data_IF_878062368663
#
_entry.id   IF_878062368663
#
_cell.length_a   1.000
_cell.length_b   1.000
_cell.length_c   1.000
_cell.angle_alpha   90.00
_cell.angle_beta   90.00
_cell.angle_gamma   90.00
#
_symmetry.space_group_name_H-M   'P 1'
#
loop_
_entity.id
_entity.type
_entity.pdbx_description
1 polymer ?
#
# COMPACT_ATOMS: atom_id res chain seq x y z
N UNK A 1 -11.93 32.52 39.22
CA UNK A 1 -12.61 33.25 38.31
C UNK A 1 -11.56 33.90 36.93
N UNK A 2 -12.03 33.40 35.87
CA UNK A 2 -13.19 32.88 34.84
C UNK A 2 -12.96 31.81 34.86
N UNK A 3 -13.91 30.87 34.91
CA UNK A 3 -14.29 29.61 34.31
C UNK A 3 -15.12 30.06 32.74
N UNK A 4 -14.70 29.33 31.92
CA UNK A 4 -15.04 29.37 30.49
C UNK A 4 -15.40 27.78 30.40
N UNK A 5 -16.20 27.07 30.92
CA UNK A 5 -17.21 26.45 30.29
C UNK A 5 -17.93 27.12 28.87
N UNK A 6 -17.46 26.50 28.00
CA UNK A 6 -18.48 26.93 26.92
C UNK A 6 -19.79 25.44 26.71
N UNK A 7 -20.64 25.86 26.57
CA UNK A 7 -22.22 24.38 26.63
C UNK A 7 -21.80 23.79 25.56
N UNK A 8 -21.57 22.61 25.10
CA UNK A 8 -22.07 21.45 24.00
C UNK A 8 -23.86 22.11 23.85
N UNK A 9 -23.90 22.80 23.17
CA UNK A 9 -25.49 22.67 22.90
C UNK A 9 -25.36 21.85 21.47
N UNK A 10 -25.91 20.57 21.32
CA UNK A 10 -26.28 19.70 20.75
C UNK A 10 -27.69 19.91 20.14
N UNK A 11 -28.25 20.67 19.07
CA UNK A 11 -28.90 20.85 18.12
C UNK A 11 -29.35 19.36 17.38
N UNK A 12 -30.73 18.93 17.99
CA UNK A 12 -31.05 17.93 16.60
C UNK A 12 -31.38 18.22 15.56
N UNK A 13 -30.74 17.90 14.85
CA UNK A 13 -30.97 17.92 12.91
C UNK A 13 -30.00 16.74 12.53
N UNK A 14 -31.10 15.56 12.35
CA UNK A 14 -31.11 14.29 11.91
C UNK A 14 -30.24 14.38 10.74
N UNK A 15 -29.23 15.66 10.06
CA UNK A 15 -28.83 15.49 8.93
C UNK A 15 -27.20 15.11 8.78
N UNK A 16 -26.48 15.00 9.85
CA UNK A 16 -25.23 14.80 9.76
C UNK A 16 -24.12 14.35 10.74
N UNK A 17 -24.08 13.68 11.42
CA UNK A 17 -23.93 12.51 12.38
C UNK A 17 -22.15 12.53 11.54
N UNK A 18 -21.83 12.08 10.56
CA UNK A 18 -20.81 11.67 10.12
C UNK A 18 -19.47 13.09 10.10
N UNK A 19 -19.99 14.21 9.26
CA UNK A 19 -19.94 15.32 9.24
C UNK A 19 -18.95 15.81 10.46
N UNK A 20 -20.03 15.68 11.60
CA UNK A 20 -19.97 16.44 12.83
C UNK A 20 -19.24 15.37 13.68
N UNK A 21 -19.11 14.07 13.71
CA UNK A 21 -17.89 13.19 14.13
C UNK A 21 -16.86 13.85 13.41
N UNK A 22 -16.85 13.38 12.61
CA UNK A 22 -15.31 13.80 11.28
C UNK A 22 -14.84 15.23 12.39
N UNK A 23 -15.44 16.35 12.48
CA UNK A 23 -14.95 17.47 12.59
C UNK A 23 -14.61 17.31 14.51
N UNK A 24 -15.37 16.48 15.01
CA UNK A 24 -15.15 15.98 16.48
C UNK A 24 -13.87 15.75 16.52
N UNK A 25 -13.96 14.69 15.52
CA UNK A 25 -12.39 13.57 16.06
C UNK A 25 -10.95 14.56 15.27
N UNK A 26 -11.42 15.33 14.37
CA UNK A 26 -10.04 16.20 13.51
C UNK A 26 -9.50 17.07 14.74
N UNK A 27 -10.47 17.82 15.44
CA UNK A 27 -10.18 18.65 16.72
C UNK A 27 -9.61 18.00 17.58
N UNK A 28 -10.09 16.65 17.85
CA UNK A 28 -9.66 15.71 19.37
C UNK A 28 -7.87 15.49 18.90
N UNK A 29 -7.99 15.12 17.04
CA UNK A 29 -6.39 14.90 16.63
C UNK A 29 -6.10 15.92 16.79
N UNK A 30 -6.12 17.18 16.83
CA UNK A 30 -5.56 18.87 16.76
C UNK A 30 -4.69 18.47 18.19
N UNK A 31 -6.02 18.42 19.27
CA UNK A 31 -5.54 18.61 20.89
C UNK A 31 -5.09 17.34 21.39
N UNK A 32 -4.84 15.93 20.85
CA UNK A 32 -4.18 15.01 20.97
C UNK A 32 -2.73 15.30 20.85
N UNK A 33 -2.42 15.76 19.49
CA UNK A 33 -1.57 16.20 19.19
C UNK A 33 -0.90 16.97 19.93
N UNK A 34 -1.95 17.99 20.39
CA UNK A 34 -0.90 19.32 21.29
C UNK A 34 -0.51 18.56 22.47
N UNK A 35 -1.28 18.15 23.13
CA UNK A 35 -1.25 17.07 24.05
C UNK A 35 -0.18 16.32 24.46
N UNK A 36 0.77 15.16 23.38
CA UNK A 36 1.58 14.91 23.11
C UNK A 36 2.84 15.61 22.99
N UNK A 37 2.93 16.61 22.24
CA UNK A 37 3.28 17.36 21.75
C UNK A 37 3.90 18.42 23.36
N UNK A 38 3.09 18.51 24.16
CA UNK A 38 3.41 19.15 25.56
C UNK A 38 4.07 18.32 26.81
N UNK A 39 3.29 16.95 26.78
CA UNK A 39 3.23 16.37 28.01
C UNK A 39 4.46 14.86 27.93
N UNK A 40 4.32 14.66 26.82
CA UNK A 40 4.85 13.20 26.37
C UNK A 40 3.93 12.30 26.75
N UNK A 41 3.93 11.15 26.07
CA UNK A 41 3.59 10.03 26.28
C UNK A 41 3.13 9.44 28.32
N UNK A 42 4.48 9.34 28.51
CA UNK A 42 4.39 9.06 30.36
C UNK A 42 3.52 9.70 30.94
N UNK A 43 2.99 11.38 30.52
CA UNK A 43 2.14 11.36 31.59
C UNK A 43 0.48 11.19 31.26
N UNK A 44 0.16 10.70 29.88
CA UNK A 44 -0.93 10.59 30.11
C UNK A 44 -1.15 9.20 30.23
N UNK A 45 -0.71 8.17 30.71
CA UNK A 45 -1.43 7.25 31.08
C UNK A 45 -2.23 7.00 32.54
N UNK A 46 -2.12 8.44 33.51
CA UNK A 46 -2.88 8.64 34.51
C UNK A 46 -4.19 9.07 34.05
N UNK A 47 -4.35 9.60 32.73
CA UNK A 47 -5.95 10.47 32.23
C UNK A 47 -6.60 9.25 31.08
N UNK A 48 -5.75 8.45 30.43
CA UNK A 48 -6.28 7.11 30.06
C UNK A 48 -7.34 5.98 30.54
N UNK A 49 -7.42 6.18 32.09
CA UNK A 49 -8.42 5.23 32.64
C UNK A 49 -9.75 6.29 32.28
N UNK A 50 -9.53 7.41 32.63
CA UNK A 50 -11.07 8.15 32.36
C UNK A 50 -11.73 8.48 30.77
N UNK A 51 -10.86 8.05 30.47
CA UNK A 51 -11.18 7.73 28.04
C UNK A 51 -11.80 6.79 27.99
N UNK A 52 -11.91 5.82 28.53
CA UNK A 52 -12.52 4.28 28.34
C UNK A 52 -13.98 4.53 27.91
N UNK A 53 -14.92 5.32 27.67
CA UNK A 53 -16.15 5.56 26.84
C UNK A 53 -15.90 6.20 25.98
N UNK A 54 -14.84 6.41 25.39
CA UNK A 54 -14.71 7.13 23.85
C UNK A 54 -13.75 6.78 22.79
N UNK A 55 -14.54 5.26 22.41
CA UNK A 55 -13.92 4.01 21.87
C UNK A 55 -13.38 4.54 20.53
N UNK A 56 -13.22 5.89 19.95
CA UNK A 56 -12.96 6.20 18.69
C UNK A 56 -11.82 7.05 18.64
N UNK A 57 -10.85 6.56 18.65
CA UNK A 57 -8.93 7.25 19.42
C UNK A 57 -8.41 7.32 17.32
N UNK A 58 -7.82 8.10 17.84
CA UNK A 58 -7.40 9.07 16.11
C UNK A 58 -5.91 7.60 15.55
N UNK A 59 -6.26 8.18 14.22
CA UNK A 59 -5.29 6.86 13.27
C UNK A 59 -4.27 6.48 13.50
N UNK A 60 -3.17 7.23 14.72
CA UNK A 60 -2.17 6.77 15.03
C UNK A 60 -2.21 6.01 16.50
N UNK A 61 -2.82 6.73 17.31
CA UNK A 61 -3.36 5.67 18.71
C UNK A 61 -4.07 4.50 18.47
N UNK A 62 -4.35 4.43 17.50
CA UNK A 62 -5.36 2.90 17.19
C UNK A 62 -4.40 1.75 16.69
N UNK A 63 -3.23 2.41 16.19
CA UNK A 63 -1.76 1.63 16.44
C UNK A 63 -0.92 0.71 17.75
N UNK A 64 -1.10 2.16 17.98
CA UNK A 64 -0.30 2.12 19.46
C UNK A 64 -1.59 0.92 20.21
N UNK A 65 -2.61 1.20 20.88
CA UNK A 65 -3.99 0.48 21.12
C UNK A 65 -3.94 -0.42 21.02
N UNK A 66 -3.45 -1.22 19.52
CA UNK A 66 -3.64 -2.40 19.10
C UNK A 66 -2.37 -3.04 19.54
N UNK A 67 -1.30 -2.33 19.47
CA UNK A 67 0.13 -2.77 19.89
C UNK A 67 0.03 -3.39 21.26
N UNK A 68 -0.62 -3.17 22.31
CA UNK A 68 -0.85 -2.86 23.57
C UNK A 68 -2.02 -3.44 23.90
N UNK A 69 -3.12 -3.87 23.36
CA UNK A 69 -4.37 -4.52 23.43
C UNK A 69 -3.89 -5.70 23.34
N UNK A 70 -3.83 -6.38 22.00
CA UNK A 70 -3.64 -7.63 21.09
C UNK A 70 -2.77 -8.96 21.58
N UNK A 71 -2.07 -8.29 22.87
CA UNK A 71 -1.84 -9.63 23.64
C UNK A 71 -0.56 -10.46 23.06
N UNK A 72 0.04 -9.98 21.96
CA UNK A 72 0.85 -10.83 21.23
C UNK A 72 2.26 -10.69 21.52
N UNK A 73 2.42 -9.73 22.25
CA UNK A 73 4.03 -9.32 22.63
C UNK A 73 4.51 -9.34 24.02
N UNK A 74 3.58 -9.85 24.61
CA UNK A 74 3.82 -9.77 26.65
C UNK A 74 4.32 -11.27 26.97
N UNK A 75 5.26 -11.95 26.47
CA UNK A 75 5.73 -12.56 26.64
C UNK A 75 6.65 -11.94 27.70
N UNK A 76 6.82 -12.35 28.50
CA UNK A 76 7.57 -11.75 30.18
C UNK A 76 9.15 -11.81 29.93
N UNK A 77 9.53 -11.48 28.34
CA UNK A 77 11.51 -11.73 28.34
C UNK A 77 11.40 -10.59 27.38
N UNK A 78 12.05 -9.65 28.23
CA UNK A 78 13.14 -8.42 27.40
C UNK A 78 12.94 -8.36 26.08
N UNK A 79 11.76 -8.36 25.14
CA UNK A 79 11.52 -8.09 23.91
C UNK A 79 11.50 -6.24 23.92
N UNK A 80 12.64 -5.71 23.14
CA UNK A 80 12.82 -4.21 23.03
C UNK A 80 11.33 -4.54 22.03
N UNK A 81 10.59 -3.34 22.41
CA UNK A 81 9.12 -2.42 21.44
C UNK A 81 9.72 -2.65 20.05
N UNK A 82 10.93 -2.28 20.00
CA UNK A 82 11.68 -1.10 18.93
C UNK A 82 10.60 0.27 18.43
N UNK A 83 9.88 0.69 19.44
CA UNK A 83 8.90 1.75 19.28
C UNK A 83 9.75 2.80 19.49
N UNK A 84 9.84 4.01 18.66
CA UNK A 84 10.53 5.26 18.74
C UNK A 84 9.13 6.39 19.01
N UNK A 85 9.62 7.50 19.81
CA UNK A 85 8.82 8.41 19.72
C UNK A 85 9.42 9.81 19.52
N UNK A 86 7.95 10.65 19.67
CA UNK A 86 8.81 12.11 19.46
C UNK A 86 9.57 12.74 18.35
N UNK A 87 9.54 11.85 17.06
CA UNK A 87 10.02 12.06 16.29
C UNK A 87 9.51 13.76 15.67
N UNK A 88 10.64 14.03 14.90
CA UNK A 88 10.56 15.56 13.73
C UNK A 88 11.68 14.81 12.83
N UNK A 89 10.87 15.06 11.64
CA UNK A 89 11.38 14.96 10.63
C UNK A 89 11.22 15.78 9.54
N UNK A 90 12.68 15.78 9.11
CA UNK A 90 13.46 17.00 8.39
C UNK A 90 13.81 17.20 7.36
N UNK A 91 13.27 18.10 5.91
CA UNK A 91 13.91 17.88 4.79
C UNK A 91 14.64 18.70 3.99
N UNK A 92 16.16 18.32 3.17
CA UNK A 92 16.84 19.37 2.57
C UNK A 92 16.95 18.88 1.54
N UNK A 93 16.87 19.95 0.65
CA UNK A 93 17.04 19.87 -1.09
C UNK A 93 17.86 20.67 -1.46
N UNK A 94 18.51 20.04 -2.67
CA UNK A 94 18.98 21.38 -3.95
C UNK A 94 17.88 22.08 -4.16
N UNK A 95 18.36 23.52 -4.48
CA UNK A 95 17.35 24.91 -4.60
C UNK A 95 16.38 24.60 -5.46
N UNK A 96 16.93 23.62 -6.93
CA UNK A 96 15.84 23.50 -7.78
C UNK A 96 15.11 22.19 -7.68
N UNK A 97 15.01 21.82 -6.57
CA UNK A 97 14.34 21.01 -6.01
C UNK A 97 13.36 21.46 -5.21
N UNK A 98 11.81 21.14 -4.86
CA UNK A 98 10.83 21.60 -4.19
C UNK A 98 10.29 20.82 -4.10
N UNK A 99 9.53 20.20 -2.81
CA UNK A 99 8.69 19.58 -1.96
C UNK A 99 7.43 20.24 -1.85
N UNK A 100 6.42 19.05 -2.95
CA UNK A 100 5.01 19.10 -2.65
C UNK A 100 4.71 18.74 -1.78
N UNK A 101 5.08 17.47 -1.07
CA UNK A 101 4.46 17.39 0.55
C UNK A 101 5.22 15.75 0.40
N UNK A 102 4.21 14.91 1.80
CA UNK A 102 4.21 13.85 2.46
C UNK A 102 3.16 13.02 2.58
N UNK A 103 3.04 11.85 2.10
CA UNK A 103 1.81 11.12 2.59
C UNK A 103 2.55 9.75 3.37
N UNK A 104 1.76 9.97 4.75
CA UNK A 104 2.38 8.81 5.73
C UNK A 104 2.08 9.31 7.19
N UNK A 105 2.08 8.38 8.29
CA UNK A 105 1.76 8.53 9.33
C UNK A 105 2.73 10.12 10.42
N UNK A 106 2.27 11.05 9.70
CA UNK A 106 2.97 12.17 10.33
C UNK A 106 1.88 13.55 10.28
N UNK A 107 2.35 14.72 10.77
CA UNK A 107 1.52 15.67 10.64
C UNK A 107 2.47 17.12 10.90
N UNK A 108 2.39 18.06 9.79
CA UNK A 108 2.89 19.07 9.52
C UNK A 108 3.29 20.10 10.92
N UNK A 109 4.78 20.59 10.28
CA UNK A 109 5.03 21.57 11.54
C UNK A 109 5.07 22.66 11.12
N UNK A 110 4.76 22.83 10.46
CA UNK A 110 4.33 24.47 9.21
C UNK A 110 5.50 25.21 8.96
N UNK A 111 6.42 24.50 8.59
CA UNK A 111 8.10 25.08 8.65
C UNK A 111 8.23 25.59 6.74
N UNK A 112 7.38 26.93 6.99
CA UNK A 112 7.50 27.22 5.81
C UNK A 112 8.94 27.60 5.00
N UNK A 113 8.94 27.79 4.05
CA UNK A 113 10.42 27.96 2.95
C UNK A 113 10.60 27.99 2.24
N UNK A 114 11.70 28.43 1.00
CA UNK A 114 11.72 28.17 -0.01
C UNK A 114 11.92 26.50 -0.75
N UNK A 115 11.76 25.89 0.09
CA UNK A 115 11.72 24.54 -0.37
C UNK A 115 10.62 24.30 -0.76
N UNK A 116 9.65 25.04 0.20
CA UNK A 116 8.20 24.26 -0.16
C UNK A 116 7.73 24.28 -1.75
N UNK A 117 7.43 23.59 -2.25
CA UNK A 117 6.16 24.12 -3.93
C UNK A 117 5.19 24.36 -3.60
N UNK A 118 4.23 24.87 -4.86
CA UNK A 118 3.14 25.70 -4.90
C UNK A 118 2.46 25.12 -4.80
N UNK A 119 2.72 23.52 -5.70
CA UNK A 119 1.72 22.39 -5.86
C UNK A 119 1.79 21.41 -4.19
N UNK A 120 0.98 21.46 -3.82
CA UNK A 120 0.33 20.79 -2.40
C UNK A 120 0.14 19.06 -2.71
N UNK A 121 0.73 18.29 -1.77
CA UNK A 121 0.27 16.96 -1.55
C UNK A 121 0.52 16.45 -0.84
N UNK A 122 -0.38 15.37 -0.18
CA UNK A 122 -0.49 15.24 1.29
C UNK A 122 -0.47 16.13 2.03
N UNK A 123 -0.16 16.36 2.76
CA UNK A 123 0.63 16.95 4.31
C UNK A 123 1.73 17.80 3.39
N UNK A 124 1.32 18.79 2.67
CA UNK A 124 2.49 20.06 2.02
C UNK A 124 2.28 20.67 2.82
N UNK A 125 3.10 22.19 1.88
CA UNK A 125 3.22 23.25 2.54
C UNK A 125 4.64 23.79 3.78
N UNK A 126 4.95 22.51 4.03
CA UNK A 126 6.14 22.53 4.93
C UNK A 126 7.37 21.70 4.46
N UNK A 127 8.48 22.20 5.11
CA UNK A 127 10.04 20.76 5.14
C UNK A 127 9.70 20.15 6.32
N UNK A 128 9.46 20.69 7.21
CA UNK A 128 9.86 19.34 8.48
C UNK A 128 8.26 18.79 8.85
N UNK A 129 7.61 17.60 9.78
CA UNK A 129 6.95 17.06 10.04
C UNK A 129 6.97 16.30 11.70
N UNK A 130 5.97 16.18 12.40
CA UNK A 130 6.02 15.50 13.52
C UNK A 130 5.30 13.71 13.06
N UNK A 131 6.36 12.80 14.49
CA UNK A 131 5.74 11.73 14.08
C UNK A 131 6.16 11.32 15.41
N UNK A 132 4.87 11.48 15.85
CA UNK A 132 4.19 10.79 17.38
C UNK A 132 5.13 9.21 17.88
N UNK A 133 4.95 8.40 16.95
CA UNK A 133 5.18 7.00 17.06
C UNK A 133 5.83 6.17 15.35
N UNK A 134 7.12 5.84 15.43
CA UNK A 134 8.24 5.54 14.65
C UNK A 134 8.67 4.04 14.76
N UNK A 135 8.76 3.21 14.28
CA UNK A 135 9.29 1.96 14.42
C UNK A 135 10.04 1.96 13.56
N UNK A 136 11.37 0.76 12.86
CA UNK A 136 11.97 0.59 12.08
C UNK A 136 11.25 -0.08 10.77
N UNK A 137 9.79 -0.20 10.39
CA UNK A 137 9.00 -0.48 9.16
C UNK A 137 8.09 0.67 8.86
N UNK A 138 8.17 1.93 10.12
CA UNK A 138 7.61 3.22 9.18
C UNK A 138 8.11 3.70 8.21
N UNK A 139 7.11 3.50 7.06
CA UNK A 139 8.02 4.54 5.64
C UNK A 139 7.01 5.69 5.12
N UNK A 140 7.53 6.91 4.37
CA UNK A 140 7.05 7.66 4.35
C UNK A 140 7.10 7.76 2.90
N UNK A 141 5.89 8.47 2.24
CA UNK A 141 6.10 8.83 0.80
C UNK A 141 6.39 10.40 0.48
N UNK A 142 7.73 11.06 0.51
CA UNK A 142 7.47 12.22 -0.30
C UNK A 142 7.51 12.46 -1.81
N UNK A 143 6.60 13.37 -1.92
CA UNK A 143 6.81 13.93 -3.60
C UNK A 143 7.89 15.04 -3.59
N UNK A 144 8.11 15.41 -4.91
CA UNK A 144 8.77 16.59 -4.98
C UNK A 144 8.54 17.25 -6.59
N UNK A 145 8.74 18.45 -6.65
CA UNK A 145 8.40 19.38 -7.87
C UNK A 145 10.12 19.60 -8.10
N UNK A 146 10.17 19.54 -9.44
CA UNK A 146 11.45 20.18 -10.22
C UNK A 146 11.41 21.48 -10.56
N UNK A 147 11.75 22.52 -10.04
CA UNK A 147 11.77 24.12 -10.69
C UNK A 147 12.12 24.32 -11.64
N UNK A 148 11.69 24.23 -12.84
CA UNK A 148 11.88 24.43 -13.69
C UNK A 148 12.74 25.91 -13.87
N UNK A 149 13.74 26.70 -14.84
CA UNK A 149 14.03 27.46 -15.23
C UNK A 149 13.54 27.74 -16.15
N UNK A 150 12.73 28.65 -16.48
CA UNK A 150 12.06 29.09 -17.56
C UNK A 150 12.67 30.76 -17.72
N UNK A 151 13.85 30.12 -18.55
CA UNK A 151 14.48 31.86 -18.58
C UNK A 151 16.08 31.73 -19.98
N UNK A 152 16.14 32.64 -20.46
CA UNK A 152 16.93 32.72 -21.40
C UNK A 152 18.40 32.15 -21.02
N UNK A 153 18.49 32.24 -19.27
CA UNK A 153 19.71 31.58 -19.15
C UNK A 153 19.92 30.09 -18.84
N UNK A 154 19.03 29.20 -19.73
CA UNK A 154 18.52 28.06 -19.63
C UNK A 154 19.64 26.78 -20.26
N UNK A 155 20.70 27.80 -20.92
CA UNK A 155 21.52 27.88 -21.81
C UNK A 155 23.27 27.44 -20.26
N UNK A 156 22.89 27.67 -19.67
CA UNK A 156 23.58 27.62 -18.19
C UNK A 156 23.95 26.15 -17.93
N UNK A 157 24.85 25.13 -18.07
CA UNK A 157 24.99 23.75 -17.27
C UNK A 157 24.96 24.51 -16.12
N UNK A 158 24.51 23.20 -15.10
CA UNK A 158 24.74 23.44 -13.82
C UNK A 158 26.21 23.28 -13.24
N UNK A 159 26.77 24.01 -12.73
CA UNK A 159 28.12 23.70 -12.53
C UNK A 159 28.41 22.76 -11.80
N UNK A 160 27.15 21.77 -10.82
CA UNK A 160 27.34 20.58 -10.79
C UNK A 160 26.38 19.93 -10.97
N UNK A 161 26.56 18.63 -11.66
CA UNK A 161 25.52 17.55 -12.56
C UNK A 161 24.84 16.78 -11.72
N UNK A 162 24.72 17.35 -10.42
CA UNK A 162 23.98 16.65 -9.09
C UNK A 162 23.48 17.43 -8.10
N UNK A 163 21.79 17.18 -7.91
CA UNK A 163 21.19 17.62 -7.21
C UNK A 163 21.08 16.48 -5.69
N UNK A 164 20.79 16.84 -4.44
CA UNK A 164 21.10 16.38 -3.08
C UNK A 164 19.79 16.54 -2.52
N UNK A 165 19.30 15.32 -1.96
CA UNK A 165 18.54 15.05 -0.87
C UNK A 165 18.91 15.16 0.31
N UNK A 166 18.88 15.45 1.81
CA UNK A 166 18.85 15.53 3.25
C UNK A 166 17.93 15.09 3.99
N UNK A 167 17.90 14.25 4.45
CA UNK A 167 16.35 13.60 5.63
C UNK A 167 17.28 13.37 6.80
N UNK A 168 16.40 14.26 7.85
CA UNK A 168 16.94 14.33 9.10
C UNK A 168 15.86 13.59 9.93
N UNK A 169 16.35 12.72 11.25
CA UNK A 169 15.09 12.38 11.35
C UNK A 169 15.60 12.43 13.07
N UNK A 170 15.38 12.97 13.97
CA UNK A 170 15.31 13.41 15.13
C UNK A 170 14.28 12.91 15.71
N UNK A 171 14.29 11.71 16.84
CA UNK A 171 13.86 10.81 18.32
C UNK A 171 14.58 10.46 18.94
N UNK A 172 13.19 9.81 19.73
CA UNK A 172 13.46 9.15 21.13
C UNK A 172 13.80 7.77 20.85
N UNK A 173 14.82 7.37 21.08
CA UNK A 173 14.94 5.96 21.20
C UNK A 173 14.41 5.68 22.10
N UNK A 174 13.98 4.11 22.03
CA UNK A 174 12.99 3.37 22.91
C UNK A 174 14.25 3.29 24.52
N UNK A 175 15.61 3.31 24.38
CA UNK A 175 16.22 3.44 25.47
C UNK A 175 16.43 4.94 26.36
N UNK A 176 15.58 6.01 26.09
CA UNK A 176 14.98 7.29 26.26
C UNK A 176 16.49 8.15 25.82
N UNK A 177 17.20 8.02 25.14
CA UNK A 177 17.83 8.56 24.71
C UNK A 177 18.04 9.73 22.93
N UNK A 178 17.80 10.78 23.30
CA UNK A 178 17.44 11.53 21.67
C UNK A 178 18.57 11.02 20.74
N UNK A 179 18.65 10.93 19.54
CA UNK A 179 19.00 10.52 18.52
C UNK A 179 18.56 10.97 17.18
N UNK A 180 19.43 11.79 16.24
CA UNK A 180 19.46 12.07 15.32
C UNK A 180 19.85 10.72 13.85
N UNK A 181 19.44 10.46 13.12
CA UNK A 181 19.28 9.79 12.02
C UNK A 181 19.37 10.81 10.33
N UNK A 182 20.63 10.64 10.15
CA UNK A 182 20.53 11.74 9.11
C UNK A 182 21.20 10.78 8.04
N UNK A 183 20.11 11.05 6.62
CA UNK A 183 20.80 10.46 5.20
C UNK A 183 20.51 11.43 4.02
N UNK A 184 22.10 10.91 3.54
CA UNK A 184 22.11 12.19 2.29
C UNK A 184 21.82 10.76 0.99
N UNK A 185 21.48 11.76 0.31
CA UNK A 185 21.49 10.75 -1.38
C UNK A 185 21.92 11.97 -2.19
N UNK A 186 22.04 11.48 -3.53
CA UNK A 186 22.49 12.16 -4.47
C UNK A 186 22.14 11.87 -5.80
N UNK A 187 21.15 12.57 -6.94
CA UNK A 187 21.14 11.70 -7.94
C UNK A 187 21.39 12.61 -8.96
N UNK A 188 21.82 12.53 -10.65
CA UNK A 188 22.20 13.29 -11.36
C UNK A 188 21.34 13.58 -12.27
N UNK A 189 21.69 14.84 -12.63
CA UNK A 189 20.00 15.41 -13.52
C UNK A 189 20.20 15.07 -15.38
N UNK A 190 19.54 14.76 -16.13
CA UNK A 190 19.70 14.46 -16.91
C UNK A 190 19.15 15.59 -18.45
N UNK A 191 19.91 15.56 -19.44
CA UNK A 191 19.77 16.99 -20.08
C UNK A 191 20.52 16.15 -21.58
N UNK A 192 19.93 16.53 -22.87
CA UNK A 192 20.07 16.47 -23.46
C UNK A 192 19.50 15.37 -24.54
N UNK A 193 20.05 15.16 -25.78
CA UNK A 193 18.97 14.21 -27.07
C UNK A 193 18.83 13.01 -26.40
N UNK A 194 20.04 12.03 -25.45
CA UNK A 194 19.58 10.85 -25.15
C UNK A 194 19.12 11.11 -23.99
N UNK A 195 18.41 12.06 -22.83
CA UNK A 195 18.11 12.25 -21.85
C UNK A 195 16.48 10.98 -21.86
N UNK A 196 15.68 10.98 -22.91
CA UNK A 196 14.95 9.68 -22.36
C UNK A 196 15.33 8.27 -21.82
N UNK A 197 16.16 7.86 -22.67
CA UNK A 197 16.80 6.86 -22.11
C UNK A 197 17.51 6.30 -21.28
N UNK A 198 17.57 8.10 -20.52
CA UNK A 198 18.67 8.27 -18.95
C UNK A 198 17.36 8.04 -18.22
N UNK A 199 16.35 8.61 -18.53
CA UNK A 199 15.34 8.48 -17.22
C UNK A 199 14.58 7.11 -17.44
N UNK A 200 14.04 6.83 -18.37
CA UNK A 200 13.63 5.45 -18.44
C UNK A 200 14.87 4.27 -17.58
N UNK A 201 15.65 4.19 -18.12
CA UNK A 201 17.38 3.65 -16.78
C UNK A 201 16.49 3.66 -15.47
N UNK A 202 16.51 4.79 -15.01
CA UNK A 202 15.77 5.69 -13.92
C UNK A 202 14.35 5.06 -12.87
N UNK A 203 13.74 4.90 -14.18
CA UNK A 203 11.95 4.37 -13.03
C UNK A 203 12.21 2.92 -12.60
N UNK A 204 11.20 3.17 -11.65
CA UNK A 204 11.24 1.58 -10.78
C UNK A 204 9.61 1.14 -10.77
N UNK A 205 9.01 0.77 -11.53
CA UNK A 205 7.87 0.32 -11.91
C UNK A 205 7.31 0.14 -10.01
N UNK A 206 7.78 -0.77 -9.24
CA UNK A 206 7.30 -0.90 -7.90
C UNK A 206 7.50 0.59 -6.64
N UNK A 207 8.24 0.95 -6.92
CA UNK A 207 7.65 2.18 -6.25
C UNK A 207 6.67 2.99 -6.72
N UNK A 208 6.64 3.06 -7.76
CA UNK A 208 6.18 4.22 -9.02
C UNK A 208 4.43 3.87 -8.52
N UNK A 209 4.26 2.11 -8.48
CA UNK A 209 3.05 1.44 -8.35
C UNK A 209 2.65 1.46 -6.93
N UNK A 210 3.55 1.69 -6.19
CA UNK A 210 2.97 1.97 -4.24
C UNK A 210 2.71 3.78 -4.19
N UNK A 211 3.61 4.36 -4.65
CA UNK A 211 3.45 5.76 -4.65
C UNK A 211 1.70 5.89 -5.19
N UNK A 212 1.83 5.45 -6.10
CA UNK A 212 -0.08 5.78 -7.09
C UNK A 212 -0.58 5.05 -6.56
N UNK A 213 -0.68 3.98 -6.00
CA UNK A 213 -1.68 3.54 -4.75
C UNK A 213 -1.84 4.78 -3.61
N UNK A 214 -1.12 4.96 -3.15
CA UNK A 214 -0.99 6.24 -2.13
C UNK A 214 -1.69 7.36 -2.51
N UNK A 215 -1.39 7.65 -3.28
CA UNK A 215 -1.73 8.99 -4.41
C UNK A 215 -3.44 8.65 -4.82
N UNK A 216 -4.09 7.63 -5.25
CA UNK A 216 -4.88 7.38 -5.78
C UNK A 216 -5.78 7.65 -4.31
N UNK A 217 -5.43 6.45 -3.50
CA UNK A 217 -5.86 6.65 -1.87
C UNK A 217 -6.11 7.76 -1.34
N UNK A 218 -4.99 8.54 -1.32
CA UNK A 218 -5.45 10.29 -1.20
C UNK A 218 -6.33 11.22 -1.40
N UNK A 219 -6.25 11.02 -3.08
CA UNK A 219 -7.06 11.96 -3.68
C UNK A 219 -8.64 11.24 -3.86
N UNK A 220 -8.59 10.08 -3.54
CA UNK A 220 -10.24 9.15 -3.11
C UNK A 220 -10.46 9.92 -1.28
N UNK A 221 -9.79 10.47 -0.55
CA UNK A 221 -10.05 10.72 0.70
C UNK A 221 -10.57 12.23 0.90
N UNK A 222 -9.52 13.10 -0.43
CA UNK A 222 -10.08 14.52 0.19
C UNK A 222 -10.51 15.50 -1.34
N UNK A 223 -10.67 14.55 -2.16
CA UNK A 223 -11.73 15.23 -3.58
C UNK A 223 -12.90 14.23 -3.65
N UNK A 224 -14.15 15.26 -3.27
CA UNK A 224 -15.59 14.93 -3.24
C UNK A 224 -15.73 13.80 -4.64
N UNK A 225 -15.73 14.91 -5.81
CA UNK A 225 -15.97 14.08 -7.46
C UNK A 225 -15.23 13.20 -7.83
N UNK A 226 -13.97 12.45 -7.11
CA UNK A 226 -13.09 12.13 -7.80
C UNK A 226 -12.82 11.16 -8.17
N UNK A 227 -12.83 10.92 -9.88
CA UNK A 227 -12.66 9.18 -10.33
C UNK A 227 -11.70 8.44 -10.22
N UNK A 228 -11.33 7.70 -9.39
CA UNK A 228 -9.80 7.55 -9.51
C UNK A 228 -9.64 5.84 -10.48
N UNK A 229 -10.62 5.63 -11.35
CA UNK A 229 -10.46 4.42 -12.29
C UNK A 229 -9.89 5.62 -13.49
N UNK A 230 -11.27 6.41 -13.68
CA UNK A 230 -10.25 7.37 -14.90
C UNK A 230 -9.13 8.13 -14.91
N UNK A 231 -8.37 8.57 -13.32
CA UNK A 231 -7.55 8.83 -13.21
C UNK A 231 -6.20 7.70 -13.19
N UNK A 232 -6.14 6.92 -12.73
CA UNK A 232 -5.25 5.75 -13.31
C UNK A 232 -5.26 5.40 -14.81
N UNK A 233 -6.41 5.01 -15.20
CA UNK A 233 -6.50 4.67 -16.74
C UNK A 233 -5.84 5.60 -17.49
N UNK A 234 -6.04 6.87 -17.69
CA UNK A 234 -5.22 8.51 -17.85
C UNK A 234 -3.74 8.50 -17.68
N UNK A 235 -3.66 8.22 -16.45
CA UNK A 235 -2.14 8.33 -16.16
C UNK A 235 -1.39 7.12 -16.67
N UNK A 236 -1.86 6.08 -17.08
CA UNK A 236 -1.39 5.10 -17.41
C UNK A 236 -1.31 4.71 -18.77
N UNK A 237 -2.63 5.72 -19.30
CA UNK A 237 -2.30 5.81 -21.30
C UNK A 237 -1.06 6.89 -21.66
N UNK A 238 -0.81 8.13 -20.62
CA UNK A 238 0.14 9.16 -20.78
C UNK A 238 1.22 8.42 -20.59
N UNK A 239 1.33 7.55 -19.44
CA UNK A 239 2.82 6.77 -19.78
C UNK A 239 3.10 6.18 -20.66
N UNK A 240 2.49 4.79 -20.84
CA UNK A 240 2.42 4.35 -22.22
C UNK A 240 2.69 5.08 -23.53
N UNK A 241 1.85 5.88 -23.94
CA UNK A 241 2.47 6.76 -24.95
C UNK A 241 3.60 7.63 -24.86
N UNK A 242 4.00 7.99 -24.39
CA UNK A 242 5.22 8.33 -23.86
C UNK A 242 6.46 7.85 -23.32
N UNK A 243 6.69 6.51 -23.29
CA UNK A 243 7.78 6.14 -22.90
C UNK A 243 7.57 4.11 -23.42
N UNK A 244 6.50 3.94 -24.36
CA UNK A 244 6.65 2.50 -24.85
C UNK A 244 6.86 2.79 -26.61
N UNK A 245 7.26 1.94 -27.46
CA UNK A 245 7.63 1.85 -28.46
C UNK A 245 6.90 1.01 -29.46
N UNK A 246 6.03 1.93 -30.48
CA UNK A 246 5.36 1.60 -31.45
C UNK A 246 5.13 2.40 -32.77
N UNK A 247 4.60 1.70 -33.62
CA UNK A 247 4.26 2.63 -34.51
C UNK A 247 2.62 3.32 -34.15
N UNK A 248 2.31 4.54 -34.80
CA UNK A 248 1.18 5.29 -34.74
C UNK A 248 -0.31 4.62 -35.53
N UNK A 249 -1.22 3.80 -34.72
CA UNK A 249 -2.58 3.67 -34.92
C UNK A 249 -2.09 2.20 -35.45
N UNK A 250 -0.95 1.24 -34.51
CA UNK A 250 -0.48 -0.09 -34.94
C UNK A 250 -0.55 -0.60 -33.72
N UNK A 251 -1.89 -1.04 -32.87
CA UNK A 251 -1.69 -1.50 -32.16
C UNK A 251 -0.73 -2.67 -31.64
N UNK A 252 -0.78 -3.90 -32.38
CA UNK A 252 0.14 -5.26 -32.46
C UNK A 252 1.71 -4.55 -32.60
N UNK A 253 2.14 -3.81 -32.66
CA UNK A 253 3.42 -2.88 -32.68
C UNK A 253 3.91 -2.61 -31.33
N UNK A 254 3.03 -2.39 -30.25
CA UNK A 254 3.32 -1.67 -28.81
C UNK A 254 4.17 -2.62 -27.90
N UNK A 255 5.16 -2.05 -27.57
CA UNK A 255 5.88 -2.60 -26.60
C UNK A 255 6.48 -1.69 -25.71
N UNK A 256 7.21 -2.91 -24.35
CA UNK A 256 7.37 -2.00 -22.98
C UNK A 256 8.77 -2.12 -22.79
N UNK A 257 9.65 -1.64 -22.81
CA UNK A 257 11.23 -2.05 -22.10
C UNK A 257 10.55 -2.79 -20.52
N UNK A 258 11.96 -3.74 -20.30
CA UNK A 258 11.57 -4.29 -19.21
C UNK A 258 11.03 -3.49 -17.67
N UNK A 259 11.51 -2.42 -17.58
CA UNK A 259 11.79 -1.25 -16.44
C UNK A 259 10.08 -0.85 -16.47
N UNK A 260 9.26 -0.95 -17.50
CA UNK A 260 8.02 -0.45 -17.22
C UNK A 260 6.79 -2.01 -17.58
N UNK A 261 7.43 -2.81 -17.75
CA UNK A 261 6.51 -4.03 -18.87
C UNK A 261 5.58 -4.42 -17.44
N UNK A 262 5.95 -4.47 -16.28
CA UNK A 262 4.68 -4.76 -15.08
C UNK A 262 4.25 -3.77 -14.37
N UNK A 263 4.11 -2.60 -14.61
CA UNK A 263 3.74 -1.30 -14.35
C UNK A 263 1.72 -1.57 -14.97
N UNK A 264 1.66 -2.05 -15.74
CA UNK A 264 0.09 -2.07 -16.52
C UNK A 264 -0.03 -2.89 -15.55
N UNK A 265 0.46 -3.77 -15.70
CA UNK A 265 -0.61 -5.13 -14.43
C UNK A 265 -0.61 -4.43 -13.18
N UNK A 266 0.37 -3.96 -12.61
CA UNK A 266 -0.18 -3.13 -11.49
C UNK A 266 -0.97 -2.49 -11.16
N UNK A 267 -1.05 -1.54 -12.23
CA UNK A 267 -2.45 -0.77 -12.53
C UNK A 267 -3.69 -1.32 -12.57
N UNK A 268 -3.92 -2.28 -13.47
CA UNK A 268 -5.03 -3.18 -13.54
C UNK A 268 -5.53 -3.93 -12.07
N UNK A 269 -4.47 -4.65 -11.48
CA UNK A 269 -4.75 -5.08 -10.05
C UNK A 269 -4.98 -4.01 -9.16
N UNK A 270 -4.31 -2.65 -8.88
CA UNK A 270 -4.33 -1.60 -8.15
C UNK A 270 -5.67 -0.63 -8.35
N UNK A 271 -7.00 -0.75 -9.77
CA UNK A 271 -8.12 -0.29 -9.78
C UNK A 271 -9.00 -1.36 -9.64
N UNK A 272 -8.69 -2.57 -9.11
CA UNK A 272 -9.65 -3.66 -8.77
C UNK A 272 -9.73 -4.60 -7.75
N UNK A 273 -8.58 -2.97 -6.88
CA UNK A 273 -8.07 -3.95 -5.20
C UNK A 273 -9.11 -2.70 -4.33
N UNK A 274 -8.95 -2.89 -2.74
CA UNK A 274 -10.11 -2.65 -2.15
C UNK A 274 -9.64 -1.07 -1.84
N UNK A 275 -8.91 -0.99 -2.01
CA UNK A 275 -7.82 0.18 -1.98
C UNK A 275 -9.06 1.30 -3.27
N UNK A 276 -9.24 0.81 -4.06
CA UNK A 276 -9.99 1.73 -5.05
C UNK A 276 -11.53 1.15 -5.08
N UNK A 277 -11.96 0.14 -4.94
CA UNK A 277 -13.27 -0.82 -5.08
C UNK A 277 -13.51 -1.02 -3.66
N UNK A 278 -14.18 0.00 -3.42
CA UNK A 278 -14.59 0.47 -1.93
C UNK A 278 -15.94 0.00 -1.39
N UNK A 279 -17.11 -0.60 -2.19
CA UNK A 279 -18.28 -0.50 -2.23
C UNK A 279 -18.69 -1.98 -1.26
N UNK A 280 -17.80 -2.99 -1.26
CA UNK A 280 -18.18 -4.32 -0.85
C UNK A 280 -17.04 -4.00 0.57
N UNK A 281 -16.32 -2.92 0.98
CA UNK A 281 -16.15 -2.58 2.27
C UNK A 281 -16.70 -1.82 3.23
N UNK A 282 -16.72 -2.16 4.44
CA UNK A 282 -16.99 -0.92 5.48
C UNK A 282 -16.29 0.16 5.35
N UNK A 283 -16.99 1.27 5.74
CA UNK A 283 -15.97 2.46 5.77
C UNK A 283 -14.74 2.77 6.67
N UNK A 284 -14.45 1.43 7.68
CA UNK A 284 -13.75 1.24 8.85
C UNK A 284 -12.75 0.29 8.12
N UNK A 285 -12.91 -0.54 7.37
CA UNK A 285 -12.20 -1.28 6.47
C UNK A 285 -11.55 -0.49 5.70
N UNK A 286 -12.01 -0.11 4.98
CA UNK A 286 -11.36 1.20 3.87
C UNK A 286 -10.33 1.84 4.61
N UNK A 287 -10.63 2.48 5.91
CA UNK A 287 -10.13 3.27 6.39
C UNK A 287 -8.65 2.61 7.17
N UNK A 288 -8.64 1.38 7.31
CA UNK A 288 -7.94 0.46 7.96
C UNK A 288 -6.63 0.12 6.94
N UNK A 289 -7.07 -0.27 5.76
CA UNK A 289 -6.59 -0.61 4.93
C UNK A 289 -5.81 0.43 4.48
N UNK A 290 -6.15 1.52 3.81
CA UNK A 290 -5.28 2.13 3.45
C UNK A 290 -4.60 3.43 4.80
N UNK A 291 -4.72 3.31 5.97
CA UNK A 291 -3.87 3.43 7.15
C UNK A 291 -2.43 2.21 6.90
N UNK A 292 -2.80 0.77 6.67
CA UNK A 292 -1.44 0.28 6.42
C UNK A 292 -0.20 0.48 5.23
N UNK A 293 -1.57 0.82 4.17
CA UNK A 293 -0.52 0.85 3.17
C UNK A 293 0.24 2.40 2.92
N UNK A 294 -0.19 3.67 4.05
CA UNK A 294 0.40 4.48 4.09
C UNK A 294 1.31 4.41 5.31
N UNK A 295 2.01 3.69 6.02
CA UNK A 295 3.16 3.29 7.02
C UNK A 295 3.76 2.40 6.14
N UNK A 296 3.61 1.06 5.72
CA UNK A 296 4.45 0.38 4.57
C UNK A 296 5.47 0.60 3.61
N UNK A 297 6.01 -0.21 3.57
CA UNK A 297 7.68 -0.46 2.50
C UNK A 297 7.16 -0.48 1.52
N UNK A 298 7.79 -0.35 0.05
CA UNK A 298 7.51 -0.37 -1.19
C UNK A 298 7.08 -2.23 -1.57
N UNK A 299 7.96 -2.89 -0.76
CA UNK A 299 7.55 -4.39 -1.18
C UNK A 299 6.22 -5.00 -0.78
N UNK A 300 6.04 -4.50 1.10
CA UNK A 300 4.71 -4.69 1.23
C UNK A 300 3.86 -4.06 0.65
N UNK A 301 3.97 -2.91 0.41
CA UNK A 301 2.70 -2.11 -0.33
C UNK A 301 2.59 -2.55 -1.86
N UNK A 302 3.35 -3.34 -2.47
CA UNK A 302 3.14 -4.46 -3.80
C UNK A 302 2.84 -5.06 -3.86
N UNK A 303 2.37 -5.80 -2.40
CA UNK A 303 1.82 -7.33 -1.93
C UNK A 303 0.67 -6.89 -2.10
N UNK A 304 -0.05 -5.72 -1.26
CA UNK A 304 -1.09 -5.31 -1.12
C UNK A 304 -2.22 -5.30 -2.37
N UNK A 305 -1.01 -4.47 -3.50
CA UNK A 305 -1.78 -4.12 -4.68
C UNK A 305 -1.77 -5.49 -5.64
N UNK A 306 -0.52 -6.44 -5.64
CA UNK A 306 -0.72 -7.40 -6.69
C UNK A 306 -0.28 -8.84 -5.42
N UNK A 307 -0.85 -8.89 -4.59
CA UNK A 307 -1.00 -10.35 -4.48
C UNK A 307 0.07 -11.50 -4.97
N UNK A 308 0.83 -11.92 -4.02
CA UNK A 308 1.68 -12.93 -4.47
C UNK A 308 0.82 -14.59 -4.46
N UNK A 309 1.06 -15.50 -5.53
CA UNK A 309 0.44 -16.86 -5.50
C UNK A 309 1.49 -18.13 -5.45
N UNK A 310 1.41 -18.95 -4.73
CA UNK A 310 2.94 -19.48 -4.57
C UNK A 310 1.75 -21.47 -4.97
N UNK A 311 2.23 -22.22 -5.70
CA UNK A 311 1.38 -23.09 -5.92
C UNK A 311 2.73 -25.14 -5.43
N UNK A 312 1.92 -25.16 -4.83
CA UNK A 312 2.61 -26.34 -4.27
C UNK A 312 2.09 -27.79 -5.13
N UNK A 313 2.88 -28.68 -5.57
CA UNK A 313 2.48 -29.92 -6.25
C UNK A 313 3.04 -31.11 -5.73
N UNK A 314 2.98 -32.62 -6.27
CA UNK A 314 3.91 -33.55 -6.49
C UNK A 314 4.78 -33.45 -7.28
N UNK A 315 4.82 -32.71 -8.55
CA UNK A 315 5.64 -32.88 -9.19
C UNK A 315 6.94 -31.16 -9.13
N UNK A 316 6.79 -30.40 -8.88
CA UNK A 316 7.33 -29.32 -8.79
C UNK A 316 7.97 -28.74 -7.15
N UNK A 317 9.07 -28.74 -7.07
CA UNK A 317 8.72 -27.64 -5.80
C UNK A 317 8.17 -26.29 -6.15
N UNK A 318 7.88 -25.73 -4.31
CA UNK A 318 6.97 -24.62 -4.44
C UNK A 318 7.36 -23.19 -5.37
N UNK A 319 6.53 -23.05 -6.36
CA UNK A 319 6.68 -22.08 -7.61
C UNK A 319 5.88 -21.32 -7.61
N UNK A 320 6.43 -19.55 -7.94
CA UNK A 320 4.80 -19.08 -8.18
C UNK A 320 4.27 -18.82 -9.56
N UNK A 321 3.06 -18.74 -8.98
CA UNK A 321 1.44 -18.81 -10.03
C UNK A 321 1.59 -17.76 -10.47
N UNK A 322 1.02 -17.69 -11.67
CA UNK A 322 0.13 -16.31 -12.02
C UNK A 322 -1.26 -16.00 -11.20
N UNK A 323 -1.46 -14.77 -10.88
CA UNK A 323 -2.49 -14.41 -10.09
C UNK A 323 -3.47 -14.43 -11.10
N UNK A 324 -4.38 -15.73 -11.57
CA UNK A 324 -4.89 -16.35 -12.72
C UNK A 324 -5.76 -17.49 -12.40
N UNK A 325 -6.93 -17.12 -12.90
CA UNK A 325 -8.08 -18.65 -12.59
C UNK A 325 -7.42 -20.09 -13.13
N UNK A 326 -6.77 -19.72 -13.67
CA UNK A 326 -5.91 -20.72 -14.15
C UNK A 326 -4.67 -21.47 -13.46
N UNK A 327 -4.42 -21.00 -12.61
CA UNK A 327 -3.42 -21.57 -11.34
C UNK A 327 -4.40 -22.51 -10.70
N UNK A 328 -5.64 -22.38 -10.63
CA UNK A 328 -6.38 -23.37 -9.79
C UNK A 328 -6.50 -24.81 -10.89
N UNK A 329 -5.97 -26.04 -10.21
CA UNK A 329 -6.17 -27.02 -9.83
C UNK A 329 -6.29 -28.70 -8.78
N UNK A 330 -6.66 -29.57 -9.53
CA UNK A 330 -7.83 -30.47 -8.48
C UNK A 330 -6.09 -31.11 -7.32
N UNK A 331 -5.17 -31.02 -8.12
CA UNK A 331 -3.93 -31.58 -7.39
C UNK A 331 -3.15 -30.94 -7.17
N UNK A 332 -3.24 -29.53 -6.81
CA UNK A 332 -2.55 -28.41 -6.48
C UNK A 332 -2.96 -27.74 -5.06
N UNK A 333 -2.01 -27.23 -3.90
CA UNK A 333 -2.42 -26.29 -3.12
C UNK A 333 -1.79 -25.26 -3.28
N UNK A 334 -2.51 -23.53 -3.15
CA UNK A 334 -1.87 -22.25 -3.63
C UNK A 334 -1.77 -21.39 -2.07
N UNK A 335 -1.53 -21.20 -2.17
CA UNK A 335 -1.03 -20.17 -0.97
C UNK A 335 -0.99 -18.78 -1.55
N UNK A 336 -1.63 -17.90 -1.37
CA UNK A 336 -2.33 -16.72 -2.09
C UNK A 336 -1.69 -15.76 -0.41
N UNK A 337 -0.38 -14.40 -0.96
CA UNK A 337 -0.73 -13.88 0.20
C UNK A 337 -1.01 -12.38 -0.15
N UNK A 338 -2.09 -11.38 -0.04
CA UNK A 338 -2.47 -10.66 -0.14
C UNK A 338 -2.36 -9.78 0.86
N UNK A 339 -1.37 -9.86 1.67
CA UNK A 339 -0.65 -8.85 2.82
C UNK A 339 -1.76 -8.93 4.30
N UNK A 340 -2.83 -8.74 3.88
CA UNK A 340 -3.89 -8.43 4.70
C UNK A 340 -4.60 -9.68 5.23
N UNK A 341 -4.97 -10.71 4.01
CA UNK A 341 -4.95 -12.57 4.18
C UNK A 341 -4.17 -13.12 3.33
N UNK A 342 -3.73 -14.64 4.30
CA UNK A 342 -3.22 -15.28 3.82
C UNK A 342 -4.19 -16.38 3.78
N UNK A 343 -4.37 -17.18 2.60
CA UNK A 343 -4.79 -17.99 1.86
C UNK A 343 -4.22 -19.25 1.57
N UNK A 344 -4.62 -20.84 2.14
CA UNK A 344 -4.16 -21.37 1.89
C UNK A 344 -5.39 -22.24 1.30
N UNK A 345 -5.27 -22.57 0.24
CA UNK A 345 -6.15 -23.23 -0.96
C UNK A 345 -5.47 -24.53 -1.02
N UNK A 346 -6.89 -25.63 -1.18
CA UNK A 346 -6.78 -27.06 -1.21
C UNK A 346 -7.55 -26.69 -2.62
N UNK A 347 -7.03 -27.92 -3.66
CA UNK A 347 -7.68 -28.69 -4.75
C UNK A 347 -8.82 -29.82 -4.70
N UNK A 348 -9.62 -29.78 -5.20
CA UNK A 348 -10.65 -30.63 -5.17
C UNK A 348 -9.79 -32.39 -4.99
N UNK A 349 -8.91 -32.53 -5.32
CA UNK A 349 -8.60 -33.91 -4.95
C UNK A 349 -7.30 -33.78 -4.05
N UNK A 350 -6.48 -32.75 -3.57
CA UNK A 350 -5.77 -32.66 -2.45
C UNK A 350 -6.90 -32.76 -1.06
N UNK A 351 -8.12 -31.87 -1.16
CA UNK A 351 -9.39 -32.00 -0.27
C UNK A 351 -9.48 -33.60 0.23
N UNK A 352 -10.29 -34.52 -1.06
CA UNK A 352 -10.39 -35.55 -0.75
C UNK A 352 -9.70 -36.73 -0.15
N UNK A 353 -8.18 -36.26 -0.70
CA UNK A 353 -6.88 -37.25 0.03
C UNK A 353 -6.84 -36.85 1.37
N UNK A 354 -6.86 -35.37 1.61
CA UNK A 354 -6.91 -35.23 3.01
C UNK A 354 -7.64 -35.65 4.38
N UNK A 355 -9.33 -35.69 3.59
CA UNK A 355 -10.55 -36.06 4.22
C UNK A 355 -10.47 -37.57 4.20
N UNK A 356 -9.89 -38.29 3.16
CA UNK A 356 -9.66 -39.75 3.53
C UNK A 356 -8.83 -40.14 4.53
N UNK A 357 -7.95 -39.15 5.06
CA UNK A 357 -6.90 -39.83 5.76
C UNK A 357 -5.50 -39.84 5.44
N UNK A 358 -5.32 -40.06 4.42
CA UNK A 358 -4.36 -40.11 3.81
C UNK A 358 -2.75 -40.00 4.36
N UNK A 359 -2.47 -38.83 4.74
CA UNK A 359 -1.83 -37.93 5.10
C UNK A 359 -1.34 -38.63 6.65
N UNK A 360 -1.96 -39.63 7.63
CA UNK A 360 -2.02 -40.41 8.62
C UNK A 360 -1.18 -42.17 8.30
N UNK A 361 -1.30 -42.26 6.92
CA UNK A 361 -0.63 -43.81 6.45
C UNK A 361 0.25 -44.04 6.73
N UNK A 362 0.81 -45.42 6.90
CA UNK A 362 2.50 -45.59 6.53
C UNK A 362 2.49 -45.90 4.93
N UNK A 363 3.60 -44.95 4.22
CA UNK A 363 3.80 -44.47 3.06
C UNK A 363 3.18 -43.46 2.15
N UNK A 364 2.75 -42.52 2.86
CA UNK A 364 2.09 -41.26 2.28
C UNK A 364 2.76 -40.08 3.05
N UNK A 365 3.74 -40.29 3.48
CA UNK A 365 4.78 -39.43 4.36
C UNK A 365 5.27 -38.06 2.93
N UNK A 366 4.77 -38.32 2.11
CA UNK A 366 5.28 -37.00 1.05
C UNK A 366 4.23 -36.22 0.94
N UNK A 367 2.72 -36.26 1.01
CA UNK A 367 1.57 -36.21 1.24
C UNK A 367 1.11 -35.27 2.55
N UNK A 368 1.62 -36.28 3.38
CA UNK A 368 1.29 -35.46 4.68
C UNK A 368 2.74 -33.79 4.99
N UNK A 369 3.93 -34.04 3.86
CA UNK A 369 4.72 -32.71 3.75
C UNK A 369 4.04 -32.10 2.58
N UNK A 370 3.99 -32.37 1.82
CA UNK A 370 2.48 -31.26 0.90
C UNK A 370 2.19 -30.97 1.99
N UNK A 371 0.98 -31.42 2.20
CA UNK A 371 0.06 -30.30 3.40
C UNK A 371 0.36 -29.58 4.16
N UNK A 372 2.39 -29.73 4.74
CA UNK A 372 2.82 -28.88 5.86
C UNK A 372 3.16 -27.72 5.38
N UNK A 373 4.13 -27.85 4.55
CA UNK A 373 5.02 -26.96 3.77
C UNK A 373 4.22 -25.56 3.52
N UNK A 374 2.98 -25.18 3.09
CA UNK A 374 2.61 -23.81 2.40
C UNK A 374 1.28 -23.55 3.78
N UNK A 375 1.58 -24.35 5.39
CA UNK A 375 1.21 -24.02 6.79
C UNK A 375 2.38 -23.47 7.46
N UNK A 376 4.06 -23.81 6.85
CA UNK A 376 4.89 -23.98 7.68
C UNK A 376 5.16 -22.12 7.14
N UNK A 377 5.14 -21.84 5.90
CA UNK A 377 5.24 -20.88 4.92
C UNK A 377 4.39 -19.99 5.58
N UNK A 378 3.07 -19.84 5.53
CA UNK A 378 2.16 -18.74 6.17
C UNK A 378 2.13 -18.52 7.33
N UNK A 379 2.68 -19.63 8.09
CA UNK A 379 3.03 -19.60 9.71
C UNK A 379 4.61 -18.08 9.92
N UNK A 380 5.00 -18.62 8.99
CA UNK A 380 6.49 -17.39 8.16
C UNK A 380 6.22 -15.96 8.40
N UNK A 381 4.75 -15.87 7.33
CA UNK A 381 4.52 -14.49 6.73
C UNK A 381 3.65 -14.22 8.47
N UNK A 382 3.03 -15.10 8.75
CA UNK A 382 2.38 -14.32 10.39
C UNK A 382 2.93 -14.07 11.09
N UNK A 383 3.99 -14.72 11.37
CA UNK A 383 4.90 -13.51 12.68
C UNK A 383 5.86 -12.73 12.29
N UNK A 384 6.39 -12.32 10.69
CA UNK A 384 6.83 -11.31 10.42
C UNK A 384 6.17 -10.11 10.06
N UNK A 385 4.69 -10.38 9.72
CA UNK A 385 4.05 -9.55 9.57
C UNK A 385 3.31 -8.64 10.78
N UNK A 386 3.38 -7.61 10.26
CA UNK A 386 2.69 -6.20 11.41
C UNK A 386 1.46 -5.56 10.39
N UNK A 387 0.18 -5.99 11.00
CA UNK A 387 -0.47 -6.34 11.71
C UNK A 387 -0.49 -7.89 11.05
N UNK A 388 -0.99 -8.54 11.86
CA UNK A 388 -1.22 -10.26 11.37
C UNK A 388 -2.42 -10.41 10.73
N UNK A 389 -1.93 -11.16 9.62
CA UNK A 389 -2.88 -10.86 8.42
C UNK A 389 -3.64 -12.28 8.97
N UNK A 390 -4.75 -12.04 8.26
CA UNK A 390 -6.01 -13.25 8.34
C UNK A 390 -5.64 -14.64 7.65
N UNK A 391 -5.79 -16.10 8.48
CA UNK A 391 -5.51 -17.08 7.93
C UNK A 391 -6.51 -17.72 7.48
N UNK A 392 -7.30 -18.11 5.90
CA UNK A 392 -8.10 -18.58 5.64
C UNK A 392 -7.36 -20.04 4.82
N UNK A 393 -8.06 -21.13 5.68
CA UNK A 393 -8.19 -22.38 5.29
C UNK A 393 -9.36 -22.95 4.33
N UNK A 394 -8.98 -23.19 2.90
CA UNK A 394 -10.20 -23.75 2.33
C UNK A 394 -9.89 -24.67 1.03
N UNK A 395 -10.92 -25.24 0.72
CA UNK A 395 -10.74 -25.91 -0.56
C UNK A 395 -11.75 -25.49 -1.60
N UNK A 396 -11.52 -26.18 -2.43
CA UNK A 396 -12.05 -25.65 -3.75
C UNK A 396 -13.80 -25.63 -3.81
N UNK A 397 -14.34 -25.00 -3.94
CA UNK A 397 -16.26 -24.96 -4.23
C UNK A 397 -16.38 -24.70 -2.57
N UNK A 398 -15.28 -24.53 -1.16
CA UNK A 398 -15.99 -24.05 -0.32
C UNK A 398 -15.86 -22.40 -0.19
N UNK A 399 -16.79 -22.17 0.37
CA UNK A 399 -17.53 -21.11 1.07
C UNK A 399 -16.23 -19.68 0.85
N UNK A 400 -15.31 -20.33 1.76
CA UNK A 400 -13.94 -19.16 1.63
C UNK A 400 -12.99 -19.19 0.78
N UNK A 401 -13.34 -20.37 -0.20
CA UNK A 401 -12.88 -19.87 -1.50
C UNK A 401 -12.45 -18.68 -2.35
N UNK A 402 -13.71 -17.88 -1.82
CA UNK A 402 -13.67 -16.54 -2.96
C UNK A 402 -13.31 -15.41 -2.20
N UNK A 403 -12.08 -15.97 -1.22
CA UNK A 403 -11.17 -14.84 -0.75
C UNK A 403 -9.72 -15.01 -1.58
N UNK A 404 -9.74 -16.30 -1.98
CA UNK A 404 -8.70 -16.37 -3.33
C UNK A 404 -9.33 -15.73 -5.08
N UNK A 405 -10.60 -16.39 -5.08
CA UNK A 405 -11.02 -16.21 -6.75
C UNK A 405 -11.45 -14.57 -6.79
N UNK A 406 -11.62 -13.70 -5.48
CA UNK A 406 -11.70 -12.52 -5.55
C UNK A 406 -10.28 -11.87 -5.75
N UNK A 407 -9.37 -12.13 -5.92
CA UNK A 407 -8.04 -11.94 -6.44
C UNK A 407 -7.51 -11.78 -7.88
N UNK A 408 -8.08 -12.98 -8.09
CA UNK A 408 -7.74 -13.89 -9.36
C UNK A 408 -8.20 -13.32 -10.48
N UNK A 409 -7.42 -13.33 -12.11
CA UNK A 409 -7.76 -12.44 -13.49
C UNK A 409 -8.68 -13.38 -13.94
N UNK A 410 -9.92 -12.70 -14.30
CA UNK A 410 -10.79 -13.82 -14.81
C UNK A 410 -10.70 -14.09 -16.54
N UNK A 411 -9.46 -14.99 -16.87
CA UNK A 411 -9.09 -14.81 -18.10
C UNK A 411 -10.00 -15.95 -18.61
N UNK A 412 -10.73 -16.91 -18.21
CA UNK A 412 -11.53 -17.73 -18.76
C UNK A 412 -13.11 -17.47 -18.12
N UNK A 413 -14.32 -16.85 -19.21
CA UNK A 413 -14.92 -16.22 -19.03
C UNK A 413 -16.37 -16.93 -19.51
N UNK A 414 -17.52 -17.09 -18.44
CA UNK A 414 -18.17 -18.45 -18.91
C UNK A 414 -19.07 -17.60 -20.07
N UNK A 415 -18.86 -16.61 -21.14
CA UNK A 415 -19.70 -15.77 -22.22
C UNK A 415 -18.88 -16.38 -23.64
N UNK A 416 -17.83 -17.17 -23.28
CA UNK A 416 -16.93 -17.84 -24.66
C UNK A 416 -17.37 -19.30 -24.59
N UNK A 417 -17.93 -19.02 -26.07
CA UNK A 417 -18.71 -20.56 -26.30
C UNK A 417 -17.28 -21.82 -26.43
N UNK A 418 -16.17 -21.34 -26.01
CA UNK A 418 -15.22 -22.68 -25.49
C UNK A 418 -15.59 -23.31 -24.26
N UNK A 419 -16.65 -24.30 -24.59
CA UNK A 419 -17.04 -25.52 -23.38
C UNK A 419 -15.23 -25.69 -22.92
N UNK A 420 -15.32 -25.70 -21.87
CA UNK A 420 -14.71 -26.75 -20.78
C UNK A 420 -13.82 -28.14 -21.38
N UNK A 421 -12.74 -27.60 -21.96
CA UNK A 421 -11.75 -28.70 -22.49
C UNK A 421 -11.42 -29.25 -21.42
N UNK A 422 -10.92 -28.61 -20.13
CA UNK A 422 -10.02 -29.03 -19.02
C UNK A 422 -10.23 -28.67 -17.67
N UNK A 423 -11.24 -29.11 -17.10
CA UNK A 423 -11.70 -29.40 -16.12
C UNK A 423 -10.65 -28.03 -15.15
N UNK A 424 -11.01 -26.53 -15.68
CA UNK A 424 -10.61 -25.40 -15.26
C UNK A 424 -11.30 -24.67 -14.61
N UNK A 425 -11.58 -23.72 -13.70
CA UNK A 425 -12.14 -23.26 -12.49
C UNK A 425 -12.73 -21.85 -13.47
N UNK A 426 -13.73 -21.59 -13.27
CA UNK A 426 -14.08 -20.58 -13.83
C UNK A 426 -15.06 -19.08 -12.75
N UNK A 427 -14.49 -17.83 -12.99
CA UNK A 427 -14.64 -17.19 -12.01
C UNK A 427 -16.12 -16.17 -12.41
N UNK A 428 -17.16 -16.19 -11.93
CA UNK A 428 -18.50 -15.61 -12.42
C UNK A 428 -18.28 -14.19 -12.07
N UNK A 429 -18.20 -12.97 -12.89
CA UNK A 429 -17.76 -12.03 -12.65
C UNK A 429 -17.88 -10.82 -13.80
N UNK A 430 -18.27 -9.94 -13.91
CA UNK A 430 -18.21 -9.00 -14.97
C UNK A 430 -17.23 -8.06 -15.15
N UNK A 431 -15.97 -8.21 -14.08
CA UNK A 431 -14.74 -7.94 -14.34
C UNK A 431 -13.87 -8.54 -15.52
N UNK A 432 -13.28 -7.05 -16.27
CA UNK A 432 -12.90 -7.11 -17.41
C UNK A 432 -11.20 -8.13 -16.78
N UNK A 433 -11.05 -9.39 -18.17
CA UNK A 433 -9.77 -9.69 -18.01
C UNK A 433 -8.46 -8.92 -18.09
N UNK A 434 -7.24 -9.19 -17.71
CA UNK A 434 -6.36 -8.23 -17.76
C UNK A 434 -5.59 -8.48 -19.29
N UNK A 435 -5.77 -9.39 -20.46
CA UNK A 435 -5.95 -9.41 -21.87
C UNK A 435 -6.54 -8.10 -22.58
N UNK A 436 -7.75 -8.60 -21.94
CA UNK A 436 -8.59 -7.35 -22.69
C UNK A 436 -8.76 -5.83 -21.77
N UNK A 437 -7.88 -5.56 -20.73
CA UNK A 437 -7.35 -4.36 -20.55
C UNK A 437 -5.88 -3.96 -21.50
N UNK A 438 -5.55 -5.04 -21.35
CA UNK A 438 -4.00 -4.44 -21.98
C UNK A 438 -4.05 -4.34 -23.41
N UNK A 439 -4.87 -5.19 -24.11
CA UNK A 439 -5.20 -4.72 -25.86
C UNK A 439 -5.80 -3.68 -25.83
N UNK A 440 -7.25 -3.06 -24.93
CA UNK A 440 -7.42 -1.53 -24.89
C UNK A 440 -6.44 -0.44 -24.56
N UNK A 441 -5.58 -0.85 -23.68
CA UNK A 441 -4.47 0.12 -22.80
C UNK A 441 -3.50 0.57 -24.27
N UNK A 442 -3.38 -0.89 -25.27
CA UNK A 442 -2.20 -0.73 -26.31
C UNK A 442 -2.87 0.48 -27.07
N UNK A 443 -4.05 -0.05 -27.55
CA UNK A 443 -4.86 1.49 -28.79
C UNK A 443 -5.37 2.25 -28.38
N UNK A 444 -5.31 2.70 -27.02
CA UNK A 444 -5.47 4.20 -26.32
C UNK A 444 -3.65 4.73 -26.72
N UNK A 445 -3.01 3.98 -26.34
CA UNK A 445 -1.41 4.51 -26.00
C UNK A 445 -0.88 4.74 -27.69
N UNK A 446 -0.91 4.05 -28.32
CA UNK A 446 -0.77 4.10 -29.99
C UNK A 446 -1.35 5.48 -30.83
N UNK A 447 -3.26 5.80 -30.39
CA UNK A 447 -3.62 6.61 -30.75
C UNK A 447 -3.27 8.21 -30.10
N UNK A 448 -2.74 8.15 -29.01
CA UNK A 448 -2.42 9.26 -28.25
C UNK A 448 -1.51 10.28 -28.50
#
# INVERSE_FOLDING_TARGET
>A
MVDQTLPMSLSSSRGNTIEEARSCYCSLRCRMTFYILRWGLQNLKWRLKELVELLFLPRVLVILFLKILLGGFFQANDVDLGLSFNGVFEVNCSKDVKVQGIIGPCASLEKKGPLCSETVVGQGNTSAWKMCGVDKKTSLCMIFDIARKDGPDAAGQPANNQFYFQFLTYYQHNYGHMRLRVTTLSRRWVAGPDSLQDLMAGFDQETAAAVTARLVSFKMETEADFDPIRWLDRSLIRLCSKFGDYQKDSPSSFSLSPRFSIFPQFMFNLRRSQFVQIVNNSPDETAYYRMILNRENVSNSVVMVQPSLISYSFVSAPEPALLDVTAIAADRILLLDSYFTVVVFHGTSIAQWRIAGYQNQAGHEAFAQLLQAPRDDAEGIMKERFPVPRLVICDQYGSQARFLLAKLNPSVSYNSDSRLTSGGDVIFTDDVSFEVFLNHLQRLAVQA
#
